data_IF_879406287182
#
_entry.id   IF_879406287182
#
_cell.length_a   1.000
_cell.length_b   1.000
_cell.length_c   1.000
_cell.angle_alpha   90.00
_cell.angle_beta   90.00
_cell.angle_gamma   90.00
#
_symmetry.space_group_name_H-M   'P 1'
#
loop_
_entity.id
_entity.type
_entity.pdbx_description
1 polymer ?
#
# COMPACT_ATOMS: atom_id res chain seq x y z
N UNK A 1 -30.49 24.74 -22.89
CA UNK A 1 -29.48 24.47 -22.34
C UNK A 1 -29.67 24.34 -20.58
N UNK A 2 -29.45 23.01 -20.12
CA UNK A 2 -29.66 23.34 -18.53
C UNK A 2 -28.02 22.72 -18.00
N UNK A 3 -27.60 23.90 -17.03
CA UNK A 3 -26.55 23.39 -16.17
C UNK A 3 -26.56 22.48 -15.79
N UNK A 4 -25.63 21.22 -15.52
CA UNK A 4 -25.89 20.29 -14.69
C UNK A 4 -24.27 20.70 -13.05
N UNK A 5 -25.69 21.08 -12.55
CA UNK A 5 -24.66 21.49 -11.07
C UNK A 5 -23.96 20.39 -10.82
N UNK A 6 -22.11 20.73 -10.67
CA UNK A 6 -21.55 19.13 -10.11
C UNK A 6 -21.92 20.00 -8.63
N UNK A 7 -22.49 19.29 -7.89
CA UNK A 7 -22.78 19.14 -6.36
C UNK A 7 -21.56 18.54 -5.94
N UNK A 8 -20.47 19.05 -5.57
CA UNK A 8 -19.29 18.48 -4.25
C UNK A 8 -20.08 17.32 -3.37
N UNK A 9 -19.77 16.07 -3.85
CA UNK A 9 -19.90 15.12 -2.86
C UNK A 9 -19.14 14.94 -2.38
N UNK A 10 -19.45 15.47 -0.90
CA UNK A 10 -18.67 15.17 0.15
C UNK A 10 -18.15 13.77 0.59
N UNK A 11 -17.07 13.42 -0.16
CA UNK A 11 -16.80 11.69 0.22
C UNK A 11 -17.09 11.08 1.95
N UNK A 12 -17.31 11.04 2.32
CA UNK A 12 -17.46 10.49 3.99
C UNK A 12 -17.37 8.90 3.56
N UNK A 13 -15.38 9.01 3.90
CA UNK A 13 -14.64 8.21 4.52
C UNK A 13 -14.50 8.17 5.59
N UNK A 14 -14.82 6.93 6.30
CA UNK A 14 -14.76 6.31 7.67
C UNK A 14 -12.93 5.60 7.98
N UNK A 15 -12.42 6.63 8.18
CA UNK A 15 -10.88 5.80 8.53
C UNK A 15 -10.89 5.52 9.63
N UNK A 16 -10.05 4.65 10.16
CA UNK A 16 -9.51 3.89 11.48
C UNK A 16 -7.87 4.49 11.55
N UNK A 17 -7.37 4.49 12.91
CA UNK A 17 -6.10 4.91 12.86
C UNK A 17 -5.42 3.81 12.93
N UNK A 18 -4.70 3.57 11.68
CA UNK A 18 -3.82 2.70 11.99
C UNK A 18 -2.34 3.64 13.20
N UNK A 19 -1.99 2.08 13.69
CA UNK A 19 -0.47 2.36 14.62
C UNK A 19 0.33 2.77 13.58
N UNK A 20 1.21 3.06 14.37
CA UNK A 20 2.81 3.54 13.64
C UNK A 20 3.28 2.03 12.82
N UNK A 21 4.15 1.77 11.61
CA UNK A 21 3.91 1.02 10.83
C UNK A 21 4.66 0.20 11.86
N UNK A 22 4.85 -1.58 11.51
CA UNK A 22 5.36 -1.97 11.84
C UNK A 22 6.71 -2.44 11.33
N UNK A 23 8.19 -1.78 12.09
CA UNK A 23 9.29 -1.64 10.95
C UNK A 23 9.81 -3.56 11.02
N UNK A 24 10.06 -3.96 10.33
CA UNK A 24 10.70 -5.34 9.52
C UNK A 24 12.42 -5.39 9.47
N UNK A 25 13.41 -5.17 10.40
CA UNK A 25 14.84 -5.41 9.94
C UNK A 25 15.19 -6.71 9.33
N UNK A 26 15.65 -6.94 8.55
CA UNK A 26 16.46 -7.83 7.99
C UNK A 26 18.15 -7.35 7.54
N UNK A 27 18.34 -8.14 8.79
CA UNK A 27 20.19 -7.96 9.05
C UNK A 27 20.77 -9.19 8.15
N UNK A 28 21.32 -8.88 6.83
CA UNK A 28 22.25 -9.78 5.98
C UNK A 28 23.36 -10.12 6.87
N UNK A 29 24.09 -9.83 7.53
CA UNK A 29 25.26 -9.87 8.18
C UNK A 29 24.70 -11.12 9.22
N UNK A 30 23.52 -11.30 9.63
CA UNK A 30 22.98 -12.29 10.34
C UNK A 30 22.42 -13.86 9.30
N UNK A 31 22.61 -13.71 8.31
CA UNK A 31 22.19 -14.99 7.60
C UNK A 31 22.96 -15.40 6.78
N UNK A 32 23.18 -16.76 6.87
CA UNK A 32 23.87 -18.01 6.64
C UNK A 32 23.89 -17.74 4.67
N UNK A 33 24.85 -18.79 4.30
CA UNK A 33 24.89 -18.63 2.89
C UNK A 33 23.39 -19.37 2.11
N UNK A 34 23.17 -20.07 2.78
CA UNK A 34 21.64 -20.48 1.74
C UNK A 34 20.38 -19.56 2.13
N UNK A 35 20.95 -19.07 3.24
CA UNK A 35 19.85 -17.45 3.08
C UNK A 35 19.88 -16.43 2.57
N UNK A 36 21.29 -16.33 2.06
CA UNK A 36 21.85 -15.48 1.08
C UNK A 36 21.40 -15.57 -0.43
N UNK A 37 21.57 -17.16 -0.08
CA UNK A 37 20.97 -17.73 -1.74
C UNK A 37 19.46 -17.74 -2.46
N UNK A 38 18.83 -17.90 -0.80
CA UNK A 38 17.03 -17.15 -1.05
C UNK A 38 16.80 -16.07 -1.41
N UNK A 39 17.73 -14.93 -1.08
CA UNK A 39 17.70 -13.67 -1.23
C UNK A 39 18.43 -12.98 -2.82
N UNK A 40 18.87 -14.09 -3.38
CA UNK A 40 19.56 -13.58 -4.40
C UNK A 40 18.48 -13.22 -5.71
N UNK A 41 19.43 -12.06 -6.25
CA UNK A 41 18.58 -11.45 -7.38
C UNK A 41 17.84 -9.96 -6.88
N UNK A 42 17.59 -9.73 -5.03
CA UNK A 42 17.16 -8.90 -4.59
C UNK A 42 18.31 -7.76 -4.89
N UNK A 43 18.07 -6.49 -6.16
CA UNK A 43 19.00 -5.79 -6.63
C UNK A 43 18.39 -4.43 -5.80
N UNK A 44 17.19 -4.53 -5.77
CA UNK A 44 16.59 -2.32 -4.84
C UNK A 44 17.68 -2.26 -3.52
N UNK A 45 18.49 -2.89 -3.23
CA UNK A 45 18.89 -2.93 -1.74
C UNK A 45 20.14 -2.05 -1.63
N UNK A 46 20.59 -2.19 -2.75
CA UNK A 46 21.94 -1.59 -3.08
C UNK A 46 23.23 -2.45 -2.31
N UNK A 47 23.48 -1.60 -1.64
CA UNK A 47 24.72 -2.07 -0.50
C UNK A 47 24.52 -1.87 0.63
N UNK A 48 23.23 -1.20 1.01
CA UNK A 48 22.65 -1.74 2.59
C UNK A 48 22.78 -3.30 2.99
N UNK A 49 23.95 -3.22 4.74
CA UNK A 49 24.04 -4.73 4.91
C UNK A 49 22.15 -5.06 6.29
N UNK A 50 21.64 -4.11 6.36
CA UNK A 50 20.47 -3.89 7.37
C UNK A 50 19.36 -3.22 6.71
N UNK A 51 18.04 -3.77 5.97
CA UNK A 51 16.81 -3.25 5.50
C UNK A 51 15.63 -3.12 6.49
N UNK A 52 15.29 -2.12 6.65
CA UNK A 52 13.99 -1.72 7.28
C UNK A 52 12.98 -1.97 6.39
N UNK A 53 12.07 -2.63 6.68
CA UNK A 53 10.56 -2.40 5.53
C UNK A 53 9.51 -2.43 6.58
N UNK A 54 8.90 -1.36 6.06
CA UNK A 54 6.97 -1.06 6.81
C UNK A 54 6.08 -1.25 6.03
N UNK A 55 5.71 -2.13 7.17
CA UNK A 55 4.36 -2.86 6.80
C UNK A 55 3.25 -2.31 7.78
N UNK A 56 2.42 -2.87 7.94
CA UNK A 56 0.90 -3.19 9.07
C UNK A 56 1.42 -3.92 9.83
N UNK A 57 1.71 -4.90 9.77
CA UNK A 57 1.44 -6.29 10.22
C UNK A 57 2.37 -7.60 9.20
N UNK A 58 2.08 -8.46 10.19
CA UNK A 58 2.65 -9.59 9.40
C UNK A 58 1.33 -10.70 9.42
N UNK A 59 0.31 -10.54 9.46
CA UNK A 59 -0.99 -11.18 9.99
C UNK A 59 -2.17 -10.64 9.96
N UNK A 60 -2.92 -10.71 9.07
CA UNK A 60 -4.08 -9.73 9.19
C UNK A 60 -4.16 -8.92 7.36
N UNK A 61 -5.29 -8.55 7.55
CA UNK A 61 -5.40 -7.52 6.24
C UNK A 61 -4.93 -6.48 5.89
N UNK A 62 -3.60 -6.82 5.15
CA UNK A 62 -3.08 -5.16 5.16
C UNK A 62 -3.38 -4.44 4.08
N UNK A 63 -3.42 -3.01 4.49
CA UNK A 63 -3.74 -2.23 2.93
C UNK A 63 -2.59 -0.97 3.26
N UNK A 64 -1.63 -0.39 2.55
CA UNK A 64 -1.10 -1.24 1.30
C UNK A 64 -0.55 -3.05 1.70
N UNK A 65 -0.87 -4.02 1.00
CA UNK A 65 -0.74 -5.51 1.00
C UNK A 65 0.82 -5.15 0.05
N UNK A 66 1.83 -4.57 0.87
CA UNK A 66 3.52 -4.45 0.35
C UNK A 66 4.03 -6.27 -0.20
N UNK A 67 3.83 -6.58 0.31
CA UNK A 67 4.17 -8.17 0.59
C UNK A 67 4.08 -8.89 -1.15
N UNK A 68 3.77 -8.29 -2.76
CA UNK A 68 3.29 -8.73 -3.43
C UNK A 68 4.33 -8.01 -4.86
N UNK A 69 4.42 -8.29 -5.43
CA UNK A 69 5.01 -8.04 -6.43
C UNK A 69 4.35 -6.62 -7.51
N UNK A 70 3.41 -6.44 -7.22
CA UNK A 70 2.40 -5.55 -8.05
C UNK A 70 2.00 -4.48 -6.99
N UNK A 71 2.41 -4.85 -5.56
CA UNK A 71 1.97 -4.22 -4.43
C UNK A 71 -0.06 -4.23 -4.75
N UNK A 72 -0.54 -4.67 -3.53
CA UNK A 72 -2.13 -4.31 -3.17
C UNK A 72 -2.55 -3.45 -2.19
N UNK A 73 -3.79 -2.52 -3.30
CA UNK A 73 -4.51 -1.87 -2.15
C UNK A 73 -6.18 -2.43 -2.37
N UNK A 74 -6.39 -3.16 -1.49
CA UNK A 74 -7.99 -3.49 -1.49
C UNK A 74 -8.59 -2.73 -0.29
N UNK A 75 -10.28 -2.29 -0.78
CA UNK A 75 -11.17 -1.23 -0.36
C UNK A 75 -11.89 -2.17 0.48
N UNK A 76 -11.09 -3.32 1.35
CA UNK A 76 -11.67 -4.66 1.97
C UNK A 76 -12.66 -4.19 3.16
N UNK A 77 -12.74 -2.55 3.60
CA UNK A 77 -13.69 -1.98 4.67
C UNK A 77 -14.46 -1.63 3.97
N UNK A 78 -14.92 -0.59 2.41
CA UNK A 78 -15.70 -0.12 1.91
C UNK A 78 -15.97 -0.52 0.66
N UNK A 79 -16.97 -0.73 -0.23
CA UNK A 79 -16.96 -1.10 -1.54
C UNK A 79 -17.19 0.38 -2.72
N UNK A 80 -16.62 0.68 -3.52
CA UNK A 80 -16.41 1.43 -4.30
C UNK A 80 -16.74 1.76 -5.64
N UNK A 81 -17.73 2.92 -5.95
CA UNK A 81 -17.70 2.98 -7.47
C UNK A 81 -16.57 2.66 -8.82
N UNK A 82 -16.39 2.16 -9.53
CA UNK A 82 -15.22 2.56 -10.13
C UNK A 82 -14.85 4.12 -10.81
N UNK A 83 -15.97 4.76 -10.81
CA UNK A 83 -15.95 6.05 -10.90
C UNK A 83 -15.01 6.63 -10.43
N UNK A 84 -14.77 6.32 -9.06
CA UNK A 84 -13.92 7.24 -8.06
C UNK A 84 -12.61 6.93 -8.32
N UNK A 85 -11.70 6.55 -9.43
CA UNK A 85 -10.39 5.82 -9.79
C UNK A 85 -9.92 6.31 -10.78
N UNK A 86 -11.20 6.60 -11.80
CA UNK A 86 -10.81 7.25 -13.13
C UNK A 86 -10.01 8.71 -12.71
N UNK A 87 -9.09 8.93 -13.96
CA UNK A 87 -7.90 9.91 -13.84
C UNK A 87 -7.35 9.86 -12.42
N UNK A 88 -7.45 8.74 -11.63
CA UNK A 88 -6.03 8.65 -10.94
C UNK A 88 -5.03 7.55 -11.16
N UNK A 89 -3.70 7.95 -11.05
CA UNK A 89 -2.79 7.37 -11.72
C UNK A 89 -1.95 6.80 -10.72
N UNK A 90 -1.66 8.19 -9.67
CA UNK A 90 -0.64 7.33 -8.21
C UNK A 90 -1.35 7.43 -6.77
N UNK A 91 -1.38 6.67 -6.43
CA UNK A 91 -1.65 6.45 -4.69
C UNK A 91 -0.21 6.46 -3.94
N UNK A 92 0.08 7.60 -3.18
CA UNK A 92 0.91 7.65 -2.23
C UNK A 92 0.48 6.82 -0.56
N UNK A 93 0.84 6.56 0.03
CA UNK A 93 0.59 5.83 1.20
C UNK A 93 1.43 6.52 2.16
N UNK A 94 1.16 7.54 3.09
CA UNK A 94 1.73 7.78 3.59
C UNK A 94 1.37 7.63 5.95
N UNK A 95 2.58 7.85 6.59
CA UNK A 95 1.80 8.12 7.54
C UNK A 95 2.68 9.33 8.22
N UNK A 96 2.38 9.59 9.62
CA UNK A 96 2.34 10.98 9.95
C UNK A 96 3.07 10.70 11.37
N UNK A 97 4.01 11.87 11.63
CA UNK A 97 4.32 11.87 13.48
C UNK A 97 3.19 13.31 14.12
N UNK A 98 3.11 13.10 15.46
CA UNK A 98 2.88 14.03 16.07
C UNK A 98 3.10 15.61 16.28
N UNK A 99 4.48 15.64 15.27
CA UNK A 99 4.70 17.11 15.19
C UNK A 99 4.49 17.31 13.52
N UNK A 100 3.96 16.70 12.84
CA UNK A 100 3.12 16.66 11.47
C UNK A 100 3.80 16.35 10.35
N UNK A 101 4.60 15.83 10.56
CA UNK A 101 5.93 15.46 9.13
C UNK A 101 5.31 14.49 8.74
N UNK A 102 5.51 14.20 7.34
CA UNK A 102 4.39 13.10 6.34
C UNK A 102 5.63 12.11 6.16
N UNK A 103 5.65 10.72 6.14
CA UNK A 103 6.59 10.15 5.63
C UNK A 103 5.66 8.78 4.76
N UNK A 104 6.83 8.88 3.66
CA UNK A 104 6.08 8.30 2.32
C UNK A 104 6.41 6.56 2.34
N UNK A 105 5.12 6.15 3.10
CA UNK A 105 5.50 4.47 3.05
C UNK A 105 5.27 3.57 1.43
N UNK A 106 4.52 4.05 0.84
CA UNK A 106 4.16 3.48 -0.32
C UNK A 106 3.88 4.05 -1.70
N UNK A 107 4.53 4.36 -2.74
CA UNK A 107 4.44 4.91 -4.20
C UNK A 107 3.84 4.18 -4.90
N UNK A 108 2.50 4.28 -5.45
CA UNK A 108 2.03 3.24 -5.93
C UNK A 108 1.43 3.58 -7.57
N UNK A 109 1.98 3.02 -8.95
CA UNK A 109 1.38 3.58 -10.00
C UNK A 109 0.69 2.80 -10.12
N UNK A 110 -0.80 2.42 -10.11
CA UNK A 110 -2.09 1.92 -10.59
C UNK A 110 -1.56 1.17 -12.20
N UNK A 111 -1.62 0.25 -12.61
CA UNK A 111 -1.32 -0.80 -13.33
C UNK A 111 -3.04 -1.55 -13.68
N UNK A 112 -3.68 -2.19 -12.77
CA UNK A 112 -4.69 -2.73 -12.96
C UNK A 112 -5.89 -2.38 -12.12
N UNK A 113 -7.29 -2.43 -12.26
CA UNK A 113 -8.29 -2.35 -11.01
C UNK A 113 -9.33 -3.60 -11.42
N UNK A 114 -8.93 -4.53 -10.32
CA UNK A 114 -9.57 -5.91 -10.13
C UNK A 114 -10.75 -5.94 -9.38
N UNK A 115 -12.09 -5.82 -10.05
CA UNK A 115 -13.76 -6.25 -9.16
C UNK A 115 -13.58 -7.10 -8.76
N UNK A 116 -13.98 -7.15 -7.10
CA UNK A 116 -13.92 -8.55 -6.69
C UNK A 116 -15.67 -9.30 -7.27
N UNK A 117 -15.67 -9.99 -8.57
CA UNK A 117 -16.70 -10.25 -8.81
C UNK A 117 -17.31 -11.60 -8.18
N UNK A 118 -16.79 -12.26 -7.97
CA UNK A 118 -16.72 -13.83 -7.13
C UNK A 118 -15.87 -14.07 -6.72
N UNK A 119 -15.81 -15.64 -5.64
CA UNK A 119 -15.23 -16.52 -4.93
C UNK A 119 -13.80 -17.22 -5.91
N UNK A 120 -12.81 -16.46 -5.66
CA UNK A 120 -11.67 -17.05 -5.99
C UNK A 120 -10.86 -16.59 -7.09
N UNK A 121 -10.93 -16.57 -8.47
CA UNK A 121 -10.30 -17.06 -9.39
C UNK A 121 -9.88 -16.23 -10.87
N UNK A 122 -9.54 -14.69 -10.75
CA UNK A 122 -8.48 -14.16 -11.51
C UNK A 122 -7.94 -13.56 -10.64
N UNK A 123 -7.76 -13.26 -9.15
CA UNK A 123 -7.20 -11.90 -8.61
C UNK A 123 -6.00 -12.74 -8.42
N UNK A 124 -5.68 -13.95 -8.09
CA UNK A 124 -4.25 -14.30 -7.22
C UNK A 124 -3.76 -14.50 -8.00
N UNK A 125 -2.49 -13.69 -8.09
CA UNK A 125 -1.10 -13.54 -9.05
C UNK A 125 -0.27 -14.12 -8.68
N UNK A 126 -0.34 -15.75 -8.15
CA UNK A 126 0.43 -17.03 -8.35
C UNK A 126 0.65 -16.67 -6.48
N UNK A 127 0.78 -15.63 -5.60
CA UNK A 127 1.22 -15.54 -4.15
C UNK A 127 0.37 -15.92 -3.48
N UNK A 128 1.08 -17.01 -2.94
CA UNK A 128 -0.03 -17.45 -1.48
C UNK A 128 -0.12 -16.28 -0.46
N UNK A 129 0.59 -15.74 -0.16
CA UNK A 129 0.48 -14.95 1.13
C UNK A 129 -0.38 -13.84 0.38
N UNK A 130 -0.26 -13.04 -0.41
CA UNK A 130 -1.02 -12.15 -0.84
C UNK A 130 -2.95 -13.19 -0.81
N UNK A 131 -3.03 -14.33 -1.04
CA UNK A 131 -4.15 -15.41 -1.14
C UNK A 131 -4.55 -15.09 0.40
N UNK A 132 -3.35 -15.59 1.44
CA UNK A 132 -4.02 -15.90 3.26
C UNK A 132 -4.35 -14.11 3.86
N UNK A 133 -3.28 -13.34 3.53
CA UNK A 133 -3.39 -12.51 4.60
C UNK A 133 -4.39 -11.15 3.72
N UNK A 134 -4.69 -11.18 2.41
CA UNK A 134 -5.55 -10.71 1.86
C UNK A 134 -6.69 -10.91 1.16
N UNK A 135 -6.30 -11.88 0.34
CA UNK A 135 -7.84 -12.12 -0.45
C UNK A 135 -8.79 -13.34 0.04
N UNK A 136 -7.87 -14.01 0.64
CA UNK A 136 -9.05 -14.98 1.40
C UNK A 136 -10.34 -14.80 2.62
N UNK A 137 -9.69 -13.32 3.41
CA UNK A 137 -10.29 -12.61 4.03
C UNK A 137 -12.19 -12.08 3.06
N UNK A 138 -12.09 -12.08 1.64
CA UNK A 138 -13.14 -12.32 1.01
C UNK A 138 -14.66 -12.69 1.94
N UNK A 139 -14.69 -14.03 2.44
CA UNK A 139 -15.90 -14.42 2.92
C UNK A 139 -16.11 -13.57 4.74
N UNK A 140 -15.18 -12.89 5.37
CA UNK A 140 -15.19 -12.27 6.46
C UNK A 140 -15.84 -10.65 5.99
N UNK A 141 -16.14 -10.35 4.67
CA UNK A 141 -16.31 -9.31 3.92
C UNK A 141 -17.48 -9.53 3.23
N UNK A 142 -18.16 -10.65 3.16
CA UNK A 142 -19.58 -11.28 2.37
C UNK A 142 -20.59 -10.37 2.37
N UNK A 143 -21.34 -10.22 4.03
CA UNK A 143 -22.11 -10.15 4.58
C UNK A 143 -22.70 -8.73 4.23
N UNK A 144 -21.43 -7.63 3.94
CA UNK A 144 -21.25 -6.27 3.38
C UNK A 144 -21.83 -6.55 1.94
N UNK A 145 -21.02 -7.40 1.28
CA UNK A 145 -21.35 -7.60 -0.68
C UNK A 145 -22.95 -7.47 -0.55
N UNK A 146 -23.71 -8.39 0.24
CA UNK A 146 -24.86 -8.73 -0.12
C UNK A 146 -25.46 -7.47 0.20
N UNK A 147 -25.25 -6.80 1.40
CA UNK A 147 -25.78 -5.67 1.55
C UNK A 147 -25.87 -4.28 -0.11
N UNK A 148 -24.49 -4.28 -0.43
CA UNK A 148 -23.78 -3.53 -1.87
C UNK A 148 -24.86 -3.82 -2.89
N UNK A 149 -24.72 -5.06 -3.45
CA UNK A 149 -25.30 -5.52 -4.54
C UNK A 149 -26.42 -4.60 -4.76
N UNK A 150 -27.50 -3.82 -3.49
CA UNK A 150 -28.46 -3.40 -4.23
C UNK A 150 -28.09 -1.81 -4.88
N UNK A 151 -26.92 -1.25 -4.10
CA UNK A 151 -26.24 0.02 -4.68
C UNK A 151 -25.09 -0.10 -5.71
N UNK A 152 -25.13 -0.81 -6.09
CA UNK A 152 -24.42 -1.53 -7.54
C UNK A 152 -22.04 -0.59 -6.63
N UNK A 153 -22.45 -1.42 -5.86
CA UNK A 153 -21.00 -0.99 -5.04
C UNK A 153 -20.28 -2.28 -4.84
N UNK A 154 -19.42 -2.48 -5.73
CA UNK A 154 -18.42 -3.56 -5.69
C UNK A 154 -16.92 -3.35 -5.08
N UNK A 155 -16.64 -4.45 -4.50
CA UNK A 155 -14.94 -4.44 -3.11
C UNK A 155 -13.75 -4.49 -4.75
N UNK A 156 -12.81 -3.57 -4.44
CA UNK A 156 -11.72 -3.58 -5.83
C UNK A 156 -10.54 -4.02 -5.16
N UNK A 157 -9.65 -5.05 -5.91
CA UNK A 157 -8.03 -4.20 -5.63
C UNK A 157 -7.74 -3.49 -6.47
N UNK A 158 -6.76 -2.24 -6.01
CA UNK A 158 -5.72 -1.29 -7.25
C UNK A 158 -4.23 -2.45 -7.36
N UNK A 159 -4.04 -2.63 -8.10
CA UNK A 159 -3.01 -3.59 -8.54
C UNK A 159 -1.61 -2.13 -9.12
N UNK A 160 -0.65 -2.36 -8.48
CA UNK A 160 0.50 -1.28 -9.07
C UNK A 160 1.22 -1.77 -9.84
N UNK A 161 2.22 -0.70 -10.45
CA UNK A 161 2.65 -1.61 -11.94
C UNK A 161 3.96 -1.99 -10.78
N UNK A 162 4.54 -3.42 -11.19
CA UNK A 162 5.55 -4.16 -10.54
C UNK A 162 7.30 -3.07 -10.46
N UNK A 163 7.23 -1.75 -11.54
CA UNK A 163 8.52 -1.83 -12.22
C UNK A 163 8.60 -0.53 -11.45
N UNK A 164 7.28 0.42 -11.31
CA UNK A 164 7.25 1.81 -11.32
C UNK A 164 6.45 2.12 -9.81
N UNK A 165 6.39 0.83 -9.13
CA UNK A 165 5.79 1.13 -7.77
C UNK A 165 6.85 0.56 -6.72
N UNK A 166 6.48 1.48 -5.99
CA UNK A 166 7.96 0.87 -4.51
C UNK A 166 7.96 1.69 -3.30
N UNK A 167 8.15 0.67 -1.90
CA UNK A 167 8.73 1.74 -0.62
C UNK A 167 9.77 2.33 -1.06
N UNK A 168 9.59 4.00 -0.91
CA UNK A 168 11.05 4.88 -1.03
C UNK A 168 11.92 4.60 0.39
N UNK A 169 12.81 5.20 0.32
CA UNK A 169 14.27 4.76 2.05
C UNK A 169 15.06 5.81 1.24
N UNK A 170 15.53 6.60 2.50
CA UNK A 170 16.62 7.15 2.55
C UNK A 170 17.78 6.68 2.74
N UNK A 171 19.11 7.19 2.51
CA UNK A 171 20.36 6.39 2.24
C UNK A 171 20.80 5.91 3.81
N UNK A 172 19.95 5.74 5.22
CA UNK A 172 20.13 5.24 6.14
C UNK A 172 18.58 4.35 6.38
N UNK A 173 18.54 3.78 5.04
CA UNK A 173 16.98 2.88 5.23
C UNK A 173 15.39 2.91 5.69
N UNK A 174 15.62 4.34 6.37
CA UNK A 174 14.90 5.04 7.17
C UNK A 174 13.36 5.50 6.06
N UNK A 175 12.13 5.95 6.07
CA UNK A 175 10.85 6.31 4.94
C UNK A 175 11.34 7.66 4.86
N UNK A 176 11.31 8.15 3.32
CA UNK A 176 11.69 9.69 3.55
C UNK A 176 10.56 10.59 3.44
N UNK A 177 10.66 11.54 4.33
CA UNK A 177 9.73 12.83 4.68
C UNK A 177 9.75 13.19 3.34
N UNK A 178 8.14 13.68 3.32
CA UNK A 178 7.78 14.18 1.82
C UNK A 178 6.96 15.59 1.96
N UNK A 179 6.92 16.14 3.38
CA UNK A 179 5.60 16.99 3.70
C UNK A 179 6.09 18.55 2.98
N UNK A 180 7.43 18.78 2.52
CA UNK A 180 7.97 19.72 1.51
C UNK A 180 7.79 19.52 0.01
N UNK A 181 7.51 18.14 -0.53
CA UNK A 181 6.53 18.18 -1.77
C UNK A 181 5.76 18.02 -1.70
N UNK A 182 5.00 17.69 -1.20
CA UNK A 182 3.46 18.13 -0.92
C UNK A 182 3.10 19.28 -1.11
N UNK A 183 3.93 19.92 0.04
CA UNK A 183 3.34 21.47 -0.17
C UNK A 183 3.64 22.08 -1.37
N UNK A 184 5.11 22.08 -1.59
CA UNK A 184 5.49 22.45 -2.52
C UNK A 184 4.31 22.80 -4.12
N UNK A 185 3.72 20.88 -4.16
CA UNK A 185 2.93 21.16 -5.06
C UNK A 185 1.33 20.90 -4.52
N UNK A 186 0.91 22.11 -3.95
CA UNK A 186 -0.08 22.22 -3.12
C UNK A 186 -0.90 21.26 -2.72
N UNK A 187 -0.99 20.20 -2.30
CA UNK A 187 -1.28 18.84 -1.43
C UNK A 187 -1.38 18.72 -0.25
N UNK A 188 -2.50 19.18 -0.17
CA UNK A 188 -2.96 19.08 1.34
C UNK A 188 -3.78 17.96 1.87
N UNK A 189 -3.02 17.47 3.31
CA UNK A 189 -3.78 16.48 3.65
C UNK A 189 -4.64 16.74 4.34
N UNK A 190 -5.69 16.36 4.40
CA UNK A 190 -7.14 15.93 4.79
C UNK A 190 -7.05 15.42 6.06
N UNK A 191 -7.66 16.02 7.12
CA UNK A 191 -7.49 15.02 8.24
C UNK A 191 -9.11 14.79 8.59
N UNK A 192 -9.70 13.74 8.66
CA UNK A 192 -10.95 13.07 8.80
C UNK A 192 -11.09 13.28 9.74
N UNK A 193 -12.90 12.80 9.74
CA UNK A 193 -13.14 12.64 11.29
C UNK A 193 -13.88 11.32 11.36
N UNK A 194 -13.78 10.13 12.37
CA UNK A 194 -13.99 9.09 12.24
C UNK A 194 -15.31 9.32 12.68
N UNK A 195 -16.33 8.35 13.20
CA UNK A 195 -17.81 8.30 13.35
C UNK A 195 -17.97 8.43 14.98
N UNK A 196 -16.87 9.11 15.35
CA UNK A 196 -16.88 9.56 17.00
C UNK A 196 -16.26 11.14 16.83
N UNK A 197 -16.22 11.35 15.98
CA UNK A 197 -15.70 12.75 15.86
C UNK A 197 -14.26 13.14 16.04
N UNK A 198 -13.46 12.19 16.18
CA UNK A 198 -11.58 11.94 16.25
C UNK A 198 -11.49 12.02 15.33
N UNK A 199 -10.17 13.13 14.92
CA UNK A 199 -9.33 13.15 13.81
C UNK A 199 -8.76 11.87 13.93
N UNK A 200 -8.82 11.48 11.75
CA UNK A 200 -8.71 10.00 11.78
C UNK A 200 -7.42 10.71 10.27
N UNK A 201 -6.48 10.62 10.10
CA UNK A 201 -5.73 11.00 8.88
C UNK A 201 -6.04 9.88 8.01
N UNK A 202 -6.38 10.05 6.62
CA UNK A 202 -6.38 9.11 5.52
C UNK A 202 -5.05 8.95 5.12
N UNK A 203 -4.29 8.00 5.40
CA UNK A 203 -3.17 7.70 5.38
C UNK A 203 -2.82 7.10 3.65
N UNK A 204 -3.91 8.03 2.26
CA UNK A 204 -3.79 7.84 1.00
C UNK A 204 -3.88 9.42 0.76
N UNK A 205 -3.17 9.55 0.19
CA UNK A 205 -3.07 10.61 -1.06
C UNK A 205 -3.16 10.02 -2.65
N UNK A 206 -3.74 10.34 -3.04
CA UNK A 206 -4.26 10.58 -4.54
C UNK A 206 -4.26 11.16 -5.57
N UNK A 207 -3.54 10.97 -5.88
CA UNK A 207 -2.98 12.19 -7.39
C UNK A 207 -3.58 12.29 -8.76
N UNK A 208 -4.35 13.24 -8.83
CA UNK A 208 -5.17 13.35 -10.42
C UNK A 208 -4.00 14.74 -10.97
N UNK A 209 -4.20 13.78 -12.69
CA UNK A 209 -2.72 14.52 -13.69
C UNK A 209 -1.91 15.56 -13.73
N UNK A 210 -2.49 16.82 -12.70
CA UNK A 210 -1.85 18.22 -13.39
C UNK A 210 -0.69 17.82 -12.65
N UNK A 211 -0.35 17.29 -11.37
CA UNK A 211 1.27 17.62 -10.47
C UNK A 211 1.47 16.33 -10.46
N UNK A 212 0.64 14.95 -10.37
CA UNK A 212 0.83 13.36 -10.26
C UNK A 212 2.42 12.95 -10.27
N UNK A 213 2.76 13.48 -11.71
CA UNK A 213 4.48 13.02 -12.39
C UNK A 213 5.53 13.50 -11.65
N UNK A 214 5.06 14.88 -11.37
CA UNK A 214 6.15 15.55 -10.27
C UNK A 214 6.67 15.30 -9.02
N UNK A 215 5.41 15.28 -8.48
CA UNK A 215 5.41 14.40 -6.70
C UNK A 215 5.95 13.00 -7.21
N UNK A 216 5.75 12.06 -8.21
CA UNK A 216 6.14 11.22 -8.46
C UNK A 216 7.66 11.14 -8.52
N UNK A 217 8.30 12.08 -9.47
CA UNK A 217 9.76 12.42 -9.82
C UNK A 217 10.29 12.87 -8.49
N UNK A 218 10.02 13.42 -7.99
CA UNK A 218 10.55 14.38 -7.01
C UNK A 218 10.83 13.42 -5.28
N UNK A 219 9.68 12.62 -5.52
CA UNK A 219 9.94 11.32 -4.68
C UNK A 219 10.96 10.19 -5.31
N UNK A 220 10.93 10.21 -6.45
CA UNK A 220 12.01 9.56 -6.69
C UNK A 220 13.34 9.70 -6.67
N UNK A 221 13.48 10.96 -6.92
CA UNK A 221 14.25 11.12 -6.61
C UNK A 221 15.54 11.43 -5.33
N UNK A 222 14.60 11.77 -4.16
CA UNK A 222 15.06 11.82 -2.63
C UNK A 222 15.35 10.27 -2.59
N UNK A 223 14.49 9.62 -3.06
CA UNK A 223 14.74 7.83 -2.67
C UNK A 223 15.99 7.78 -2.95
N UNK A 224 17.16 7.53 -2.06
CA UNK A 224 18.44 6.47 -2.24
C UNK A 224 17.58 5.44 -2.56
N UNK A 225 17.19 4.20 -1.98
CA UNK A 225 16.51 3.39 -2.27
C UNK A 225 15.21 2.90 -2.46
N UNK A 226 14.64 2.08 -3.07
CA UNK A 226 13.35 1.92 -3.78
C UNK A 226 12.99 0.35 -3.78
N UNK A 227 12.64 0.26 -2.75
CA UNK A 227 12.26 -1.18 -2.79
C UNK A 227 11.11 -1.47 -3.25
N UNK A 228 11.07 -2.56 -4.83
CA UNK A 228 10.14 -3.27 -5.37
C UNK A 228 9.45 -4.33 -4.59
N UNK A 229 8.17 -4.56 -5.15
CA UNK A 229 7.11 -6.08 -4.55
C UNK A 229 8.01 -6.86 -5.10
N UNK A 230 8.52 -6.74 -5.83
CA UNK A 230 9.61 -8.06 -5.92
C UNK A 230 10.49 -8.65 -4.79
N UNK A 231 11.07 -7.97 -4.61
CA UNK A 231 11.92 -7.67 -3.50
C UNK A 231 11.65 -8.04 -2.14
N UNK A 232 10.24 -7.38 -2.27
CA UNK A 232 8.96 -8.20 -0.56
C UNK A 232 9.08 -9.01 -0.72
N UNK A 233 8.37 -9.18 -2.12
CA UNK A 233 7.74 -11.03 -2.21
C UNK A 233 8.49 -12.06 -1.61
N UNK A 234 9.99 -12.10 -2.26
CA UNK A 234 10.85 -12.97 -1.56
C UNK A 234 11.42 -12.87 -0.35
N UNK A 235 11.35 -11.39 0.29
CA UNK A 235 11.48 -11.49 1.52
C UNK A 235 10.60 -11.95 2.57
N UNK A 236 9.16 -11.85 2.17
CA UNK A 236 8.02 -12.30 2.92
C UNK A 236 8.04 -14.09 2.97
N UNK A 237 8.52 -14.77 1.40
CA UNK A 237 8.59 -16.02 1.52
C UNK A 237 9.64 -16.72 2.57
N UNK A 238 10.95 -16.13 2.27
CA UNK A 238 11.69 -15.98 3.02
C UNK A 238 11.97 -15.83 4.71
N UNK A 239 11.05 -15.19 5.24
CA UNK A 239 10.60 -14.92 6.81
C UNK A 239 9.36 -15.55 7.09
N UNK A 240 8.75 -16.10 6.06
CA UNK A 240 7.73 -17.27 6.51
C UNK A 240 8.42 -18.51 6.90
N UNK A 241 9.27 -19.22 6.02
CA UNK A 241 9.74 -20.22 5.90
C UNK A 241 11.13 -20.44 7.60
N UNK A 242 11.69 -19.31 7.51
CA UNK A 242 12.12 -19.34 9.04
C UNK A 242 10.99 -19.39 10.20
N UNK A 243 9.78 -18.62 10.51
CA UNK A 243 8.61 -19.19 11.35
C UNK A 243 8.30 -20.07 11.03
N UNK A 244 8.39 -21.01 10.22
CA UNK A 244 7.89 -22.36 10.06
C UNK A 244 8.56 -23.84 10.70
N UNK A 245 9.77 -22.91 10.49
CA UNK A 245 11.21 -24.10 11.26
C UNK A 245 11.25 -23.88 12.93
N UNK A 246 10.66 -22.59 12.90
CA UNK A 246 10.86 -22.46 14.46
C UNK A 246 9.67 -23.21 15.11
N UNK A 247 8.30 -23.26 14.52
CA UNK A 247 7.36 -24.11 15.24
C UNK A 247 7.51 -25.21 14.76
N UNK A 248 7.99 -25.58 14.21
CA UNK A 248 8.12 -27.62 13.65
C UNK A 248 10.07 -27.91 14.63
N UNK A 249 10.07 -27.55 15.58
CA UNK A 249 11.36 -27.74 16.22
C UNK A 249 10.69 -27.52 17.90
#
# INVERSE_FOLDING_TARGET
MKGIDMATEELTGYIFPHPKRTEFLVDLDELNRNDLRKLAGVNDFGKLRKWKIFADDLKGNQDPFVWNKNFLNSYCKKPWNRKYWNGIKYIIWVSSTDDGKIYCDLVMLIKEYSAWENFVTPLYDGNLFANRDHYARFEEHTTDNQRNNANNMTRTTLKGDSDKSFQPLDENGELIEISDILRSNNVSIIKAKDKNGKNVQNNIIKLYDSNSKQIYEDIIERSAFKIKGNSLAKIRAFMNDEIDKFINT
#
